data_IF_715106235464
#
_entry.id   IF_715106235464
#
_cell.length_a   1.000
_cell.length_b   1.000
_cell.length_c   1.000
_cell.angle_alpha   90.00
_cell.angle_beta   90.00
_cell.angle_gamma   90.00
#
_symmetry.space_group_name_H-M   'P 1'
#
loop_
_entity.id
_entity.type
_entity.pdbx_description
1 polymer ?
#
# COMPACT_ATOMS: atom_id res chain seq x y z
N UNK A 1 -26.75 13.21 10.79
CA UNK A 1 -25.49 12.86 12.37
C UNK A 1 -25.19 14.25 12.85
N UNK A 2 -25.19 13.88 14.23
CA UNK A 2 -24.82 15.43 14.85
C UNK A 2 -22.56 14.70 15.08
N UNK A 3 -21.92 16.29 15.37
CA UNK A 3 -20.75 15.95 15.46
C UNK A 3 -20.46 15.16 16.42
N UNK A 4 -21.03 15.23 17.72
CA UNK A 4 -20.17 14.17 18.66
C UNK A 4 -20.72 12.32 18.00
N UNK A 5 -21.72 12.39 17.27
CA UNK A 5 -21.83 10.90 17.02
C UNK A 5 -20.78 10.53 15.68
N UNK A 6 -20.32 11.80 14.85
CA UNK A 6 -19.46 11.03 13.84
C UNK A 6 -17.78 11.00 14.22
N UNK A 7 -17.67 11.36 15.22
CA UNK A 7 -16.00 11.92 15.98
C UNK A 7 -16.32 10.66 17.15
N UNK A 8 -17.28 10.32 17.85
CA UNK A 8 -17.19 9.84 18.73
C UNK A 8 -17.36 7.95 17.85
N UNK A 9 -18.11 7.57 18.16
CA UNK A 9 -19.14 5.80 18.01
C UNK A 9 -18.62 5.81 16.40
N UNK A 10 -19.19 6.68 15.54
CA UNK A 10 -19.15 6.68 14.23
C UNK A 10 -18.24 6.26 13.27
N UNK A 11 -16.70 7.41 14.12
CA UNK A 11 -15.10 7.19 13.73
C UNK A 11 -14.72 5.86 14.24
N UNK A 12 -15.29 5.22 15.38
CA UNK A 12 -14.76 4.16 16.06
C UNK A 12 -15.29 3.01 15.27
N UNK A 13 -16.47 2.90 14.96
CA UNK A 13 -17.13 1.90 13.94
C UNK A 13 -16.29 1.87 12.57
N UNK A 14 -16.09 2.80 11.92
CA UNK A 14 -15.25 3.13 10.37
C UNK A 14 -14.01 2.60 10.56
N UNK A 15 -13.29 2.98 11.97
CA UNK A 15 -11.51 2.47 12.05
C UNK A 15 -11.97 0.84 12.29
N UNK A 16 -12.71 0.23 13.01
CA UNK A 16 -12.94 -1.44 13.47
C UNK A 16 -12.95 -1.46 12.18
N UNK A 17 -14.03 -1.43 11.73
CA UNK A 17 -14.13 -2.17 10.32
C UNK A 17 -13.40 -2.10 9.38
N UNK A 18 -12.54 -0.89 9.13
CA UNK A 18 -11.16 -0.60 7.89
C UNK A 18 -9.91 -1.26 8.22
N UNK A 19 -9.86 -1.35 9.56
CA UNK A 19 -8.31 -2.30 10.45
C UNK A 19 -9.10 -3.37 10.19
N UNK A 20 -10.44 -4.45 10.55
CA UNK A 20 -10.78 -6.12 10.34
C UNK A 20 -10.48 -6.05 8.83
N UNK A 21 -10.96 -5.59 7.62
CA UNK A 21 -10.88 -5.77 6.57
C UNK A 21 -9.64 -5.68 6.07
N UNK A 22 -8.63 -4.02 6.37
CA UNK A 22 -7.11 -4.09 5.79
C UNK A 22 -6.53 -5.65 6.21
N UNK A 23 -6.80 -5.76 7.91
CA UNK A 23 -6.00 -7.06 8.33
C UNK A 23 -6.04 -8.19 7.61
N UNK A 24 -7.64 -8.31 7.26
CA UNK A 24 -8.22 -9.57 6.79
C UNK A 24 -7.53 -9.89 5.18
N UNK A 25 -7.09 -8.73 4.55
CA UNK A 25 -7.05 -8.85 2.90
C UNK A 25 -5.66 -9.23 3.08
N UNK A 26 -4.82 -8.09 4.21
CA UNK A 26 -3.29 -8.60 4.38
C UNK A 26 -3.25 -10.38 5.11
N UNK A 27 -4.07 -10.95 5.51
CA UNK A 27 -3.70 -11.95 6.32
C UNK A 27 -4.17 -13.34 5.01
N UNK A 28 -4.64 -13.09 3.70
CA UNK A 28 -5.00 -13.90 2.61
C UNK A 28 -4.01 -13.57 1.65
N UNK A 29 -3.15 -12.43 1.82
CA UNK A 29 -2.26 -12.53 1.02
C UNK A 29 -0.83 -12.96 1.49
N UNK A 30 -0.65 -12.99 2.68
CA UNK A 30 0.22 -13.91 3.74
C UNK A 30 -0.26 -15.71 3.40
N UNK A 31 -1.11 -16.19 3.97
CA UNK A 31 -1.64 -17.30 3.45
C UNK A 31 -1.54 -17.61 2.28
N UNK A 32 -1.65 -17.03 1.25
CA UNK A 32 -1.22 -17.29 0.01
C UNK A 32 0.64 -17.36 -0.64
N UNK A 33 1.39 -16.03 0.09
CA UNK A 33 2.31 -15.93 -0.16
C UNK A 33 3.36 -17.07 0.53
N UNK A 34 3.01 -17.39 1.97
CA UNK A 34 3.84 -18.08 2.49
C UNK A 34 4.18 -19.49 2.71
N UNK A 35 5.22 -20.03 2.38
CA UNK A 35 5.46 -21.24 1.60
C UNK A 35 5.43 -21.63 0.73
N UNK A 36 4.52 -20.79 -0.45
CA UNK A 36 4.58 -20.81 -1.93
C UNK A 36 5.33 -20.05 -2.50
N UNK A 37 5.62 -18.54 -1.89
CA UNK A 37 6.22 -17.67 -2.56
C UNK A 37 7.75 -17.37 -1.61
N UNK A 38 7.34 -17.82 -0.68
CA UNK A 38 8.93 -17.28 0.03
C UNK A 38 9.20 -18.37 1.07
N UNK A 39 10.43 -18.69 1.23
CA UNK A 39 11.34 -19.31 2.02
C UNK A 39 12.07 -18.72 3.47
N UNK A 40 11.58 -17.30 3.13
CA UNK A 40 11.87 -16.55 4.51
C UNK A 40 10.70 -16.62 5.87
N UNK A 41 11.62 -16.07 7.04
CA UNK A 41 10.58 -16.50 8.36
C UNK A 41 9.15 -15.75 8.25
N UNK A 42 8.45 -16.00 9.19
CA UNK A 42 7.00 -15.81 9.27
C UNK A 42 7.30 -14.24 9.16
N UNK A 43 8.30 -13.26 10.26
CA UNK A 43 8.36 -12.50 9.92
C UNK A 43 8.40 -11.74 8.79
N UNK A 44 9.42 -11.86 8.03
CA UNK A 44 10.28 -11.28 7.32
C UNK A 44 9.09 -11.80 5.97
N UNK A 45 8.63 -12.45 5.64
CA UNK A 45 7.59 -13.08 4.80
C UNK A 45 6.31 -11.71 5.07
N UNK A 46 6.00 -11.26 5.97
CA UNK A 46 5.16 -10.09 6.78
C UNK A 46 5.45 -9.26 6.43
N UNK A 47 6.76 -8.43 6.50
CA UNK A 47 7.47 -7.41 6.29
C UNK A 47 7.43 -6.94 5.12
N UNK A 48 7.85 -8.23 4.43
CA UNK A 48 7.96 -8.01 2.75
C UNK A 48 6.73 -7.97 2.01
N UNK A 49 5.31 -8.44 2.41
CA UNK A 49 3.77 -8.14 1.97
C UNK A 49 3.52 -6.61 2.51
N UNK A 50 4.09 -6.22 3.69
CA UNK A 50 3.75 -4.60 4.14
C UNK A 50 4.92 -3.86 3.40
N UNK A 51 6.22 -4.11 3.03
CA UNK A 51 6.44 -2.85 2.14
C UNK A 51 5.91 -3.00 0.71
N UNK A 52 5.78 -4.46 0.23
CA UNK A 52 5.51 -4.49 -1.38
C UNK A 52 3.90 -3.29 -1.50
N UNK A 53 3.28 -4.12 -0.53
CA UNK A 53 1.62 -3.16 -0.17
C UNK A 53 2.16 -2.10 -0.12
N UNK A 54 2.80 -1.30 1.02
CA UNK A 54 2.45 0.30 0.89
C UNK A 54 3.22 0.93 -0.17
N UNK A 55 4.22 0.29 -0.87
CA UNK A 55 4.58 0.67 -1.97
C UNK A 55 3.86 0.81 -3.22
N UNK A 56 3.00 -0.16 -3.37
CA UNK A 56 2.28 -0.60 -4.49
C UNK A 56 0.47 0.57 -4.11
N UNK A 57 0.16 -0.10 -2.85
CA UNK A 57 -1.13 0.19 -2.91
C UNK A 57 -1.30 1.98 -2.37
N UNK A 58 0.28 2.18 -1.44
CA UNK A 58 -0.34 3.84 -0.98
C UNK A 58 0.95 4.58 -1.60
N UNK A 59 1.91 4.64 -1.62
CA UNK A 59 3.14 5.53 -2.39
C UNK A 59 2.99 5.61 -3.58
N UNK A 60 2.92 4.48 -4.54
CA UNK A 60 2.95 4.79 -5.88
C UNK A 60 1.55 5.71 -6.08
N UNK A 61 0.67 5.30 -5.88
CA UNK A 61 -1.15 6.20 -6.36
C UNK A 61 -0.64 7.47 -5.55
N UNK A 62 -0.18 7.68 -4.35
CA UNK A 62 -0.30 9.11 -3.83
C UNK A 62 0.94 9.81 -4.33
N UNK A 63 1.93 9.45 -4.80
CA UNK A 63 3.31 10.17 -5.56
C UNK A 63 2.34 10.62 -7.05
N UNK A 64 1.47 9.81 -7.93
CA UNK A 64 1.14 10.75 -9.58
C UNK A 64 -0.17 11.37 -8.89
N UNK A 65 -1.43 10.59 -8.00
CA UNK A 65 -2.51 11.41 -7.72
C UNK A 65 -2.72 11.82 -6.02
N UNK A 66 -1.96 12.49 -5.49
CA UNK A 66 -1.32 13.03 -3.87
C UNK A 66 -3.05 13.66 -3.75
N UNK A 67 -3.42 12.79 -2.28
CA UNK A 67 -4.27 13.57 -1.42
C UNK A 67 -3.69 14.91 -1.35
N UNK A 68 -5.41 15.92 -1.74
CA UNK A 68 -5.51 17.11 -0.93
C UNK A 68 -6.01 17.87 0.19
N UNK A 69 -6.24 18.28 1.30
CA UNK A 69 -6.35 18.10 2.26
C UNK A 69 -8.18 18.40 2.44
N UNK A 70 -8.88 18.10 3.48
CA UNK A 70 -10.45 18.35 3.11
C UNK A 70 -10.78 19.78 2.86
N UNK A 71 -12.14 19.82 2.00
CA UNK A 71 -12.54 20.79 1.29
C UNK A 71 -11.67 21.47 0.86
N UNK A 72 -10.47 20.99 -0.09
CA UNK A 72 -9.43 21.09 -0.79
C UNK A 72 -9.25 20.74 -2.30
N UNK A 73 -10.08 21.51 -3.51
CA UNK A 73 -9.93 20.80 -4.91
C UNK A 73 -11.78 21.19 -5.35
N UNK A 74 -12.26 20.74 -6.23
CA UNK A 74 -12.87 21.29 -7.05
C UNK A 74 -14.17 19.95 -6.62
N UNK A 75 -15.44 19.75 -6.46
CA UNK A 75 -16.27 18.95 -6.41
C UNK A 75 -16.55 18.18 -7.71
N UNK A 76 -16.63 19.13 -8.75
CA UNK A 76 -16.64 18.67 -10.25
C UNK A 76 -16.05 17.78 -11.00
N UNK A 77 -14.67 17.91 -10.31
CA UNK A 77 -13.48 17.02 -11.04
C UNK A 77 -13.66 16.13 -9.63
N UNK A 78 -14.28 15.51 -8.94
CA UNK A 78 -13.98 14.40 -7.82
C UNK A 78 -14.42 13.00 -8.14
N UNK A 79 -15.17 13.09 -9.69
CA UNK A 79 -15.28 11.51 -10.47
C UNK A 79 -14.29 11.01 -11.21
N UNK A 80 -13.40 12.14 -11.73
CA UNK A 80 -12.37 11.81 -12.31
C UNK A 80 -11.38 11.38 -11.72
N UNK A 81 -11.21 12.39 -10.89
CA UNK A 81 -10.14 11.95 -9.66
C UNK A 81 -9.92 10.48 -9.08
N UNK A 82 -11.02 10.40 -8.66
CA UNK A 82 -11.43 9.07 -7.83
C UNK A 82 -11.24 7.68 -9.05
N UNK A 83 -12.03 8.03 -9.82
CA UNK A 83 -11.68 7.03 -11.36
C UNK A 83 -9.68 6.97 -11.64
N UNK A 84 -9.36 7.93 -11.95
CA UNK A 84 -7.88 7.80 -12.01
C UNK A 84 -6.93 7.36 -10.78
N UNK A 85 -7.06 7.48 -9.81
CA UNK A 85 -6.60 7.06 -8.43
C UNK A 85 -6.79 5.24 -8.14
N UNK A 86 -7.70 5.11 -8.98
CA UNK A 86 -8.20 3.76 -8.57
C UNK A 86 -7.49 3.15 -10.27
N UNK A 87 -7.59 3.40 -10.92
CA UNK A 87 -6.97 2.90 -12.34
C UNK A 87 -5.16 3.28 -12.13
N UNK A 88 -4.65 4.05 -11.30
CA UNK A 88 -3.19 4.08 -10.77
C UNK A 88 -3.27 3.15 -9.55
N UNK A 89 -3.76 2.67 -8.97
CA UNK A 89 -3.86 2.31 -8.03
C UNK A 89 -3.96 0.74 -8.70
N UNK A 90 -4.65 0.49 -9.45
CA UNK A 90 -5.14 -1.12 -9.98
C UNK A 90 -3.63 -1.68 -10.73
N UNK A 91 -2.86 -0.50 -12.16
CA UNK A 91 -1.86 -0.58 -12.35
C UNK A 91 -0.47 -1.06 -11.54
N UNK A 92 -0.77 -0.01 -10.54
CA UNK A 92 0.62 -0.24 -9.77
C UNK A 92 0.57 -1.71 -9.12
N UNK A 93 -0.95 -1.83 -8.34
CA UNK A 93 -1.12 -3.64 -7.73
C UNK A 93 -0.63 -4.54 -9.03
N UNK A 94 -0.97 -4.56 -10.15
CA UNK A 94 -0.50 -5.19 -11.21
C UNK A 94 0.31 -5.44 -11.31
N UNK A 95 1.33 -3.86 -11.90
CA UNK A 95 2.89 -4.45 -11.74
C UNK A 95 3.91 -4.66 -11.14
N UNK A 96 3.05 -4.50 -9.99
CA UNK A 96 3.70 -5.16 -8.55
C UNK A 96 3.66 -6.82 -8.89
N UNK A 97 2.51 -7.20 -8.83
CA UNK A 97 2.44 -8.86 -9.27
C UNK A 97 3.73 -9.30 -10.29
N UNK A 98 3.54 -8.37 -11.64
CA UNK A 98 4.42 -8.81 -12.36
C UNK A 98 5.62 -8.69 -12.25
N UNK A 99 6.08 -8.15 -11.12
CA UNK A 99 7.75 -7.71 -10.90
C UNK A 99 8.49 -8.83 -10.11
N UNK A 100 7.00 -9.41 -9.09
CA UNK A 100 6.92 -10.55 -8.29
C UNK A 100 7.12 -11.73 -9.24
N UNK A 101 6.50 -11.95 -10.34
CA UNK A 101 6.45 -13.25 -11.48
C UNK A 101 7.76 -12.80 -11.60
N UNK A 102 8.20 -12.03 -12.54
CA UNK A 102 9.41 -11.73 -13.40
C UNK A 102 10.84 -11.94 -12.20
N UNK A 103 10.79 -11.42 -10.92
CA UNK A 103 11.91 -11.57 -10.25
C UNK A 103 11.89 -13.38 -9.93
N UNK A 104 10.81 -13.83 -9.60
CA UNK A 104 11.15 -15.57 -9.29
C UNK A 104 11.33 -16.22 -10.68
N UNK A 105 10.87 -15.88 -11.86
CA UNK A 105 11.68 -16.79 -12.79
C UNK A 105 13.12 -16.51 -13.53
N UNK A 106 13.88 -15.63 -12.73
CA UNK A 106 15.23 -15.71 -12.78
C UNK A 106 15.71 -16.51 -11.49
N UNK A 107 16.50 -17.42 -12.26
CA UNK A 107 17.39 -18.29 -11.10
C UNK A 107 18.22 -17.79 -10.46
N UNK A 108 19.15 -16.54 -10.70
CA UNK A 108 19.89 -15.48 -9.66
C UNK A 108 19.04 -14.95 -9.11
N UNK A 109 19.07 -14.77 -7.43
CA UNK A 109 18.46 -14.31 -6.83
C UNK A 109 18.57 -12.50 -7.07
N UNK A 110 20.00 -12.30 -7.05
CA UNK A 110 20.03 -10.83 -6.81
C UNK A 110 19.68 -10.49 -8.70
N UNK A 111 20.05 -11.03 -9.17
CA UNK A 111 19.17 -10.50 -10.97
C UNK A 111 17.86 -10.63 -10.86
N UNK A 112 17.17 -11.49 -10.21
CA UNK A 112 15.72 -11.49 -9.83
C UNK A 112 15.40 -10.47 -9.20
N UNK A 113 15.73 -9.87 -8.28
CA UNK A 113 15.21 -8.61 -7.27
C UNK A 113 15.45 -7.56 -8.69
N UNK A 114 16.59 -7.21 -9.29
CA UNK A 114 16.90 -5.99 -10.14
C UNK A 114 15.85 -6.13 -11.35
N UNK A 115 15.37 -7.55 -11.85
CA UNK A 115 14.75 -7.82 -12.75
C UNK A 115 13.21 -7.20 -12.71
N UNK A 116 12.84 -7.88 -11.62
CA UNK A 116 11.71 -7.60 -10.68
C UNK A 116 11.00 -5.77 -10.61
N UNK A 117 12.29 -5.38 -9.97
CA UNK A 117 12.70 -3.55 -9.46
C UNK A 117 11.92 -3.09 -10.73
N UNK A 118 13.05 -3.27 -11.71
CA UNK A 118 12.85 -2.88 -13.08
C UNK A 118 12.00 -3.03 -14.29
N UNK A 119 10.81 -4.00 -14.17
CA UNK A 119 9.64 -4.27 -14.21
C UNK A 119 8.73 -3.34 -13.63
N UNK A 120 8.56 -3.42 -12.34
CA UNK A 120 7.93 -2.50 -11.70
C UNK A 120 8.19 -1.03 -12.31
N UNK A 121 9.33 -0.59 -11.71
CA UNK A 121 9.50 0.50 -11.96
C UNK A 121 9.11 1.18 -13.59
N UNK A 122 9.37 0.42 -14.58
CA UNK A 122 9.00 0.57 -16.13
C UNK A 122 7.53 0.59 -16.00
N UNK A 123 6.57 -0.13 -15.54
CA UNK A 123 5.27 -0.24 -15.18
C UNK A 123 4.82 1.17 -15.16
N UNK A 124 5.26 1.44 -13.92
CA UNK A 124 4.79 2.55 -12.96
C UNK A 124 5.16 4.17 -13.44
N UNK A 125 6.01 4.06 -13.76
CA UNK A 125 6.55 5.32 -15.15
C UNK A 125 5.92 5.32 -15.72
N UNK A 126 5.82 4.32 -16.98
CA UNK A 126 5.22 4.35 -18.29
C UNK A 126 3.56 4.78 -17.52
N UNK A 127 3.38 4.36 -17.08
CA UNK A 127 1.84 4.88 -16.22
C UNK A 127 1.86 6.20 -15.88
N UNK A 128 2.57 6.50 -15.05
CA UNK A 128 2.47 8.10 -14.63
C UNK A 128 2.71 8.95 -16.16
N UNK A 129 3.62 8.44 -16.89
CA UNK A 129 3.53 9.33 -17.74
C UNK A 129 2.49 9.45 -19.10
N UNK A 130 1.78 8.00 -19.24
CA UNK A 130 0.43 8.06 -19.97
C UNK A 130 -0.77 8.86 -19.25
N UNK A 131 -0.96 8.87 -18.05
CA UNK A 131 -2.41 8.96 -17.33
C UNK A 131 -2.28 10.42 -17.11
N UNK A 132 -3.04 11.30 -17.57
CA UNK A 132 -3.06 12.73 -17.03
C UNK A 132 -2.67 13.35 -15.58
N UNK A 133 -2.04 14.40 -15.77
CA UNK A 133 -1.61 15.24 -14.77
C UNK A 133 -3.08 15.84 -14.20
N UNK A 134 -3.29 15.89 -12.82
CA UNK A 134 -4.20 16.55 -12.32
C UNK A 134 -4.17 17.40 -11.54
N UNK A 135 -3.90 18.78 -11.76
CA UNK A 135 -3.74 20.53 -10.92
C UNK A 135 -5.32 20.82 -10.64
N UNK A 136 -5.92 20.79 -9.45
CA UNK A 136 -6.91 21.73 -8.83
C UNK A 136 -6.69 22.05 -7.41
N UNK A 137 -5.73 22.31 -7.24
CA UNK A 137 -5.48 22.92 -5.72
C UNK A 137 -4.91 24.65 -6.19
N UNK A 138 -6.27 25.01 -5.60
CA UNK A 138 -5.92 26.57 -6.03
C UNK A 138 -4.39 27.63 -5.80
N UNK A 139 -4.22 28.57 -6.64
CA UNK A 139 -2.63 29.04 -6.67
C UNK A 139 -2.21 29.79 -5.27
N UNK A 140 -3.10 29.90 -4.96
CA UNK A 140 -3.07 31.01 -3.28
C UNK A 140 -3.19 30.27 -2.34
N UNK A 141 -3.50 28.80 -2.19
CA UNK A 141 -3.05 27.71 -1.33
C UNK A 141 -1.92 27.58 -0.75
N UNK A 142 -1.91 27.75 1.31
CA UNK A 142 -0.24 27.48 1.26
C UNK A 142 0.22 26.17 0.86
N UNK A 143 1.42 26.29 0.14
CA UNK A 143 1.89 24.95 -0.22
C UNK A 143 2.68 24.22 0.90
N UNK A 144 3.46 25.44 2.14
CA UNK A 144 3.53 24.25 3.19
C UNK A 144 2.89 23.69 3.87
N UNK A 145 1.02 23.61 3.92
CA UNK A 145 0.06 22.71 4.87
C UNK A 145 -0.08 21.79 3.56
N UNK A 146 -0.03 22.07 2.52
CA UNK A 146 -0.10 21.15 1.24
C UNK A 146 0.72 20.29 1.51
N UNK A 147 1.86 20.29 1.51
CA UNK A 147 3.36 19.35 1.61
C UNK A 147 3.29 18.65 2.77
N UNK A 148 2.89 19.66 3.88
CA UNK A 148 2.97 18.81 5.59
C UNK A 148 1.71 17.92 5.80
N UNK A 149 0.32 17.93 4.76
CA UNK A 149 -0.48 17.17 4.53
C UNK A 149 -0.10 15.74 3.78
N UNK A 150 0.47 16.01 3.00
CA UNK A 150 0.49 14.76 1.96
C UNK A 150 1.82 14.10 2.36
N UNK A 151 2.81 14.70 3.15
CA UNK A 151 3.96 13.87 3.96
C UNK A 151 3.78 13.46 5.38
N UNK A 152 2.56 13.93 6.02
CA UNK A 152 2.17 13.11 7.21
C UNK A 152 0.74 12.34 7.17
N UNK A 153 0.50 11.98 6.01
CA UNK A 153 -0.58 11.55 5.14
C UNK A 153 0.44 9.87 5.12
N UNK A 154 1.57 9.97 4.34
CA UNK A 154 2.23 9.00 3.54
C UNK A 154 2.79 8.52 4.56
N UNK A 155 3.12 9.18 5.75
CA UNK A 155 3.90 8.81 6.88
C UNK A 155 3.14 7.81 7.62
N UNK A 156 1.51 8.61 8.06
CA UNK A 156 0.72 7.55 8.72
C UNK A 156 0.36 6.28 8.43
N UNK A 157 0.55 6.10 6.66
CA UNK A 157 0.15 4.85 5.83
C UNK A 157 1.37 3.95 6.54
N UNK A 158 2.54 4.56 6.13
CA UNK A 158 4.04 3.80 6.37
C UNK A 158 3.94 3.11 7.84
N UNK A 159 3.64 3.60 8.83
CA UNK A 159 3.32 3.28 10.43
C UNK A 159 2.19 2.20 10.25
N UNK A 160 1.25 1.90 9.84
CA UNK A 160 0.13 1.45 9.72
C UNK A 160 0.55 -0.09 8.85
N UNK A 161 1.07 0.08 7.73
CA UNK A 161 1.27 -1.17 7.36
C UNK A 161 2.74 -1.41 7.76
N UNK A 162 4.11 -0.50 8.26
CA UNK A 162 5.14 -1.40 9.25
C UNK A 162 4.41 -2.01 10.59
N UNK A 163 3.26 -1.15 10.79
CA UNK A 163 2.74 -1.96 11.85
C UNK A 163 1.98 -3.29 12.40
N UNK A 164 1.41 -2.71 10.93
CA UNK A 164 0.28 -4.43 10.28
C UNK A 164 1.43 -5.58 10.44
N UNK A 165 2.25 -5.47 9.25
CA UNK A 165 3.15 -6.17 9.16
C UNK A 165 4.26 -6.80 10.50
N UNK A 166 4.54 -5.91 11.63
CA UNK A 166 5.47 -6.55 12.49
C UNK A 166 4.80 -7.35 13.46
N UNK A 167 3.41 -6.74 13.67
CA UNK A 167 2.65 -7.21 14.80
C UNK A 167 1.95 -8.46 14.20
N UNK A 168 1.50 -9.07 12.95
CA UNK A 168 1.25 -9.65 12.04
C UNK A 168 2.13 -11.13 12.23
N UNK A 169 3.33 -10.34 11.92
CA UNK A 169 4.50 -11.46 11.74
C UNK A 169 5.19 -11.63 12.80
N UNK A 170 4.86 -11.22 13.67
CA UNK A 170 5.29 -11.27 15.45
C UNK A 170 4.44 -12.73 16.20
N UNK A 171 2.78 -12.16 15.90
CA UNK A 171 1.47 -13.09 16.29
C UNK A 171 1.72 -14.45 15.66
N UNK A 172 2.16 -14.66 14.04
CA UNK A 172 2.21 -15.83 13.44
C UNK A 172 3.50 -16.39 14.06
N UNK A 173 4.34 -16.05 13.87
CA UNK A 173 5.65 -16.52 14.76
C UNK A 173 6.24 -17.44 15.71
N UNK A 174 5.05 -16.88 16.88
CA UNK A 174 4.79 -17.50 17.83
C UNK A 174 4.04 -18.60 17.97
N UNK A 175 3.05 -18.89 17.28
CA UNK A 175 1.81 -19.71 17.18
C UNK A 175 2.65 -20.70 16.58
N UNK A 176 3.29 -20.77 15.71
CA UNK A 176 4.29 -21.95 14.74
C UNK A 176 5.17 -22.96 16.09
N UNK A 177 4.88 -24.12 16.42
CA UNK A 177 5.16 -24.85 17.38
C UNK A 177 6.77 -25.22 16.63
N UNK A 178 8.05 -24.76 17.76
CA UNK A 178 9.57 -25.41 17.26
C UNK A 178 9.82 -26.84 16.44
N UNK A 179 9.03 -27.69 16.33
CA UNK A 179 8.65 -28.91 15.77
C UNK A 179 9.10 -28.75 14.04
N UNK A 180 8.33 -27.61 13.53
CA UNK A 180 8.09 -27.59 12.17
C UNK A 180 9.32 -26.73 11.52
N UNK A 181 9.85 -26.08 12.12
CA UNK A 181 11.25 -25.35 12.16
C UNK A 181 12.27 -26.27 11.96
N UNK A 182 12.66 -27.19 11.88
CA UNK A 182 13.73 -28.35 11.89
C UNK A 182 13.22 -29.41 10.48
N UNK A 183 12.79 -29.17 10.30
CA UNK A 183 12.45 -29.73 8.26
C UNK A 183 12.29 -28.83 7.16
N UNK A 184 12.79 -27.34 7.36
CA UNK A 184 12.84 -26.63 6.51
C UNK A 184 14.39 -26.10 6.07
#
# INVERSE_FOLDING_TARGET
VSRPTQAGIGLFTGMIVFATALGGVFALVYAWAHGRLSDLSPLATAGAIAVLGYVSVTLVPGLKYAANPPAVGSPETIGMRTGLYFLMLAISIAGMVAAVVVARRVTDHRLGWLAGGATYAGIVVLAALILPAVREVPADFPAEVLQQFRTVSLLLNAILWGGTGLIFGWLVGRGTPSSMLSKA
#
